data_IF_776652577918
#
_entry.id   IF_776652577918
#
_cell.length_a   1.000
_cell.length_b   1.000
_cell.length_c   1.000
_cell.angle_alpha   90.00
_cell.angle_beta   90.00
_cell.angle_gamma   90.00
#
_symmetry.space_group_name_H-M   'P 1'
#
loop_
_entity.id
_entity.type
_entity.pdbx_description
1 polymer ?
#
# COMPACT_ATOMS: atom_id res chain seq x y z
N UNK A 1 -3.91 -1.89 -9.86
CA UNK A 1 -4.81 -2.87 -8.91
C UNK A 1 -4.79 -4.74 -8.74
N UNK A 2 -3.46 -5.38 -8.12
CA UNK A 2 -3.48 -6.53 -8.19
C UNK A 2 -2.45 -6.86 -7.19
N UNK A 3 -1.41 -6.07 -6.69
CA UNK A 3 -0.57 -6.00 -5.71
C UNK A 3 -0.93 -5.67 -4.21
N UNK A 4 -2.02 -4.95 -3.94
CA UNK A 4 -2.76 -4.76 -2.70
C UNK A 4 -3.58 -5.24 -2.12
N UNK A 5 -4.30 -6.38 -3.84
CA UNK A 5 -5.49 -7.32 -3.21
C UNK A 5 -4.58 -8.33 -3.21
N UNK A 6 -3.80 -9.07 -3.46
CA UNK A 6 -2.85 -9.72 -2.84
C UNK A 6 -2.47 -9.94 -1.97
N UNK A 7 -1.72 -8.78 -1.54
CA UNK A 7 -0.85 -8.43 -0.29
C UNK A 7 -2.13 -8.39 1.11
N UNK A 8 -3.51 -8.10 1.48
CA UNK A 8 -4.08 -7.58 1.94
C UNK A 8 -4.76 -9.19 2.35
N UNK A 9 -4.94 -10.22 1.66
CA UNK A 9 -4.52 -11.48 1.95
C UNK A 9 -3.14 -12.56 2.93
N UNK A 10 -2.40 -11.66 2.68
CA UNK A 10 -1.38 -11.84 3.73
C UNK A 10 -0.99 -10.44 4.35
N UNK A 11 -1.09 -10.71 5.89
CA UNK A 11 -1.27 -9.46 6.37
C UNK A 11 0.03 -9.56 7.47
N UNK A 12 0.72 -10.18 7.46
CA UNK A 12 2.17 -10.25 8.08
C UNK A 12 3.37 -9.27 6.71
N UNK A 13 2.49 -9.55 5.33
CA UNK A 13 3.62 -8.70 4.76
C UNK A 13 3.16 -7.34 4.60
N UNK A 14 2.28 -6.75 4.83
CA UNK A 14 2.03 -5.34 4.43
C UNK A 14 2.57 -4.80 6.00
N UNK A 15 2.30 -5.56 7.37
CA UNK A 15 2.82 -4.88 8.44
C UNK A 15 3.75 -4.51 8.61
N UNK A 16 4.99 -5.73 7.67
CA UNK A 16 6.03 -5.60 8.07
C UNK A 16 6.81 -4.69 6.96
N UNK A 17 6.34 -4.33 6.02
CA UNK A 17 5.99 -3.53 4.76
C UNK A 17 5.65 -1.80 5.79
N UNK A 18 4.87 -1.56 6.59
CA UNK A 18 4.25 -0.21 6.76
C UNK A 18 5.90 -0.30 7.94
N UNK A 19 6.09 -0.92 8.52
CA UNK A 19 6.86 -1.06 9.75
C UNK A 19 8.20 -0.85 9.31
N UNK A 20 9.05 -1.52 8.12
CA UNK A 20 9.94 -0.83 7.54
C UNK A 20 10.00 0.13 6.46
N UNK A 21 9.56 0.50 5.82
CA UNK A 21 8.90 1.85 5.60
C UNK A 21 8.17 3.08 5.96
N UNK A 22 9.64 3.89 6.53
CA UNK A 22 9.08 4.81 7.59
C UNK A 22 9.48 6.44 6.55
N UNK A 23 9.33 7.15 6.94
CA UNK A 23 9.80 8.46 6.28
C UNK A 23 11.41 9.10 7.14
N UNK A 24 11.86 9.78 6.28
CA UNK A 24 13.41 9.81 7.24
C UNK A 24 13.10 11.80 7.58
N UNK A 25 14.13 12.18 8.11
CA UNK A 25 14.23 13.43 8.36
C UNK A 25 14.19 14.48 7.29
N UNK A 26 14.24 14.21 6.31
CA UNK A 26 14.22 15.23 4.98
C UNK A 26 12.94 14.59 4.00
N UNK A 27 12.16 14.19 4.43
CA UNK A 27 11.16 13.91 3.81
C UNK A 27 11.01 12.19 3.31
N UNK A 28 11.80 11.23 2.53
CA UNK A 28 12.27 10.41 2.32
C UNK A 28 12.14 9.07 2.82
N UNK A 29 12.01 8.12 2.16
CA UNK A 29 11.56 6.63 2.40
C UNK A 29 12.80 5.74 3.31
N UNK A 30 13.47 5.70 4.24
CA UNK A 30 14.58 4.93 4.58
C UNK A 30 14.67 3.43 4.47
N UNK A 31 13.61 3.20 3.72
CA UNK A 31 14.04 1.38 4.05
C UNK A 31 14.08 1.50 2.44
N UNK A 32 13.74 2.96 1.02
CA UNK A 32 13.87 2.52 -0.30
C UNK A 32 15.33 3.02 -0.22
N UNK A 33 16.08 3.61 0.41
CA UNK A 33 17.11 4.21 0.52
C UNK A 33 18.35 2.76 0.29
N UNK A 34 18.79 3.26 -1.09
CA UNK A 34 19.99 2.29 -1.54
C UNK A 34 21.80 2.47 -1.21
N UNK A 35 22.40 1.98 -1.67
CA UNK A 35 23.73 1.68 -1.03
C UNK A 35 24.50 3.33 -1.43
N UNK A 36 23.68 4.02 -2.81
CA UNK A 36 23.90 5.26 -3.17
C UNK A 36 23.61 6.06 -3.05
N UNK A 37 22.44 6.18 -1.76
CA UNK A 37 22.04 7.44 -1.05
C UNK A 37 20.67 7.36 -1.81
N UNK A 38 20.52 7.27 -2.77
CA UNK A 38 19.18 7.02 -3.63
C UNK A 38 17.80 6.72 -2.51
N UNK A 39 16.80 7.29 -2.39
CA UNK A 39 15.66 7.16 -1.82
C UNK A 39 14.38 7.77 -2.70
N UNK A 40 13.49 6.93 -2.23
CA UNK A 40 12.44 7.52 -2.94
C UNK A 40 11.60 8.38 -1.94
N UNK A 41 10.74 9.25 -2.79
CA UNK A 41 10.03 10.15 -1.63
C UNK A 41 9.26 9.48 -0.94
N UNK A 42 8.72 10.25 -0.13
CA UNK A 42 7.99 9.96 1.07
C UNK A 42 6.02 10.69 0.51
N UNK A 43 5.21 9.78 0.71
CA UNK A 43 5.27 8.70 0.64
C UNK A 43 5.76 7.50 -0.16
N UNK A 44 6.41 6.53 -0.47
CA UNK A 44 6.70 5.74 -1.38
C UNK A 44 5.77 5.02 -2.05
N UNK A 45 5.82 4.25 -3.40
CA UNK A 45 4.67 3.27 -3.99
C UNK A 45 4.64 2.47 -2.84
N UNK A 46 5.37 1.64 -2.44
CA UNK A 46 5.73 0.31 -1.62
C UNK A 46 4.77 0.83 0.00
N UNK A 47 5.16 1.77 0.58
CA UNK A 47 4.48 1.86 1.34
C UNK A 47 2.73 2.62 0.95
N UNK A 48 2.50 3.09 -0.08
CA UNK A 48 1.41 3.21 -0.58
C UNK A 48 0.45 1.68 -0.83
N UNK A 49 1.08 1.15 -1.29
CA UNK A 49 0.63 -0.61 -1.59
C UNK A 49 0.41 -1.50 -0.31
N UNK A 50 1.02 -1.01 0.79
CA UNK A 50 0.97 -1.74 2.07
C UNK A 50 -0.33 -0.99 2.26
N UNK A 51 -0.49 0.22 2.54
CA UNK A 51 -1.71 0.90 3.14
C UNK A 51 -2.94 0.35 2.54
N UNK A 52 -3.05 0.51 1.57
CA UNK A 52 -4.10 0.03 0.54
C UNK A 52 -4.39 -1.50 0.84
N UNK A 53 -3.62 -2.40 0.91
CA UNK A 53 -4.08 -3.74 1.87
C UNK A 53 -4.27 -3.74 3.11
N UNK A 54 -3.96 -3.06 3.75
CA UNK A 54 -4.59 -2.65 5.22
C UNK A 54 -5.50 -2.36 4.68
N UNK A 55 -6.12 -1.42 4.24
CA UNK A 55 -7.69 -1.43 4.38
C UNK A 55 -8.46 -2.05 3.84
N UNK A 56 -7.90 -3.02 2.45
CA UNK A 56 -8.66 -3.82 2.25
C UNK A 56 -9.02 -4.99 3.25
N UNK A 57 -7.87 -5.38 3.96
CA UNK A 57 -7.79 -6.23 4.70
C UNK A 57 -8.78 -5.60 6.19
N UNK A 58 -9.01 -4.61 6.23
CA UNK A 58 -9.78 -3.97 7.67
C UNK A 58 -11.41 -3.99 7.26
N UNK A 59 -11.61 -4.33 5.98
CA UNK A 59 -12.89 -4.48 5.40
C UNK A 59 -13.41 -2.97 4.63
N UNK A 60 -12.13 -2.01 4.72
CA UNK A 60 -12.11 -0.76 4.00
C UNK A 60 -12.50 -1.27 2.59
N UNK A 61 -13.03 -1.85 1.64
CA UNK A 61 -12.95 -1.88 0.52
C UNK A 61 -13.26 -0.49 0.39
N UNK A 62 -12.21 -0.02 -0.99
CA UNK A 62 -11.96 1.22 -1.72
C UNK A 62 -13.73 1.17 -2.19
N UNK A 63 -14.56 2.05 -1.94
CA UNK A 63 -15.55 2.18 -2.58
C UNK A 63 -15.88 1.87 -4.15
N UNK A 64 -16.33 0.97 -5.00
CA UNK A 64 -16.13 0.11 -6.03
C UNK A 64 -16.38 1.71 -6.47
N UNK A 65 -15.50 2.08 -7.31
CA UNK A 65 -15.50 3.37 -8.57
C UNK A 65 -15.93 2.71 -9.36
N UNK A 66 -17.64 2.87 -9.22
CA UNK A 66 -18.82 2.86 -10.36
C UNK A 66 -19.36 1.07 -10.25
N UNK A 67 -20.58 1.28 -9.37
CA UNK A 67 -21.79 0.41 -9.69
C UNK A 67 -22.26 1.35 -10.98
N UNK A 68 -23.01 0.53 -11.95
CA UNK A 68 -23.66 0.38 -12.94
C UNK A 68 -23.92 -0.79 -13.82
N UNK A 69 -24.45 -1.89 -13.83
CA UNK A 69 -25.20 -2.53 -14.59
C UNK A 69 -26.04 -3.60 -13.79
N UNK A 70 -27.46 -3.10 -13.96
CA UNK A 70 -28.10 -3.86 -13.11
C UNK A 70 -28.87 -5.11 -12.93
N UNK A 71 -29.08 -5.99 -12.50
CA UNK A 71 -29.17 -7.42 -12.29
C UNK A 71 -30.99 -7.23 -12.51
N UNK A 72 -31.60 -7.59 -13.13
CA UNK A 72 -33.14 -7.79 -13.81
C UNK A 72 -33.26 -9.11 -14.07
N UNK A 73 -34.52 -9.90 -13.58
CA UNK A 73 -34.15 -11.03 -13.52
C UNK A 73 -35.09 -11.24 -14.31
#
# INVERSE_FOLDING_TARGET
>A
MAMAEVMSGMPDVWRRVLAEHRPDDWGRCQACRNEQGVSAEWPCVTHGIAEQARRIHDGELPAPRGGRHAAGE
#
